data_IF_480757778828
#
_entry.id   IF_480757778828
#
_cell.length_a   1.000
_cell.length_b   1.000
_cell.length_c   1.000
_cell.angle_alpha   90.00
_cell.angle_beta   90.00
_cell.angle_gamma   90.00
#
_symmetry.space_group_name_H-M   'P 1'
#
loop_
_entity.id
_entity.type
_entity.pdbx_description
1 polymer ?
#
# COMPACT_ATOMS: atom_id res chain seq x y z
N UNK A 1 8.48 -14.50 16.28
CA UNK A 1 7.99 -14.01 17.59
C UNK A 1 6.32 -14.73 17.79
N UNK A 2 5.67 -15.35 18.69
CA UNK A 2 3.65 -15.38 18.86
C UNK A 2 4.32 -14.69 20.54
N UNK A 3 3.80 -13.55 20.52
CA UNK A 3 3.81 -13.75 21.47
C UNK A 3 2.49 -13.74 22.75
N UNK A 4 2.98 -14.68 23.76
CA UNK A 4 2.14 -15.55 24.60
C UNK A 4 1.42 -14.68 25.45
N UNK A 5 1.24 -13.39 25.39
CA UNK A 5 0.50 -12.80 26.27
C UNK A 5 -0.66 -11.65 24.90
N UNK A 6 -1.41 -10.77 25.25
CA UNK A 6 -2.17 -10.35 23.81
C UNK A 6 -1.39 -8.51 24.08
N UNK A 7 -1.06 -8.30 23.27
CA UNK A 7 -0.36 -6.80 23.16
C UNK A 7 -0.18 -5.88 21.73
N UNK A 8 -0.38 -4.40 21.72
CA UNK A 8 -0.49 -3.69 20.54
C UNK A 8 0.93 -3.63 20.12
N UNK A 9 2.10 -4.54 20.36
CA UNK A 9 3.49 -4.63 19.73
C UNK A 9 3.02 -5.58 18.53
N UNK A 10 2.84 -4.81 17.01
CA UNK A 10 2.51 -5.12 15.78
C UNK A 10 3.76 -5.84 15.31
N UNK A 11 4.96 -5.73 15.48
CA UNK A 11 6.23 -6.52 15.24
C UNK A 11 7.00 -5.94 16.35
N UNK A 12 8.35 -6.73 16.63
CA UNK A 12 9.52 -6.67 17.19
C UNK A 12 10.86 -6.92 16.05
N UNK A 13 11.68 -6.37 16.03
CA UNK A 13 12.26 -6.98 14.67
C UNK A 13 13.95 -6.71 15.62
N UNK A 14 14.90 -7.49 15.97
CA UNK A 14 16.32 -7.36 16.56
C UNK A 14 17.13 -7.90 15.39
N UNK A 15 17.88 -6.91 14.74
CA UNK A 15 19.30 -6.88 14.24
C UNK A 15 20.61 -6.84 15.21
N UNK A 16 21.63 -7.96 15.01
CA UNK A 16 23.00 -8.27 15.19
C UNK A 16 23.77 -9.07 14.40
N UNK A 17 24.92 -7.70 14.34
CA UNK A 17 26.02 -8.24 13.59
C UNK A 17 27.41 -8.12 14.54
N UNK A 18 27.79 -9.29 14.26
CA UNK A 18 29.18 -8.96 14.70
C UNK A 18 28.72 -9.34 16.67
N UNK A 19 29.45 -8.56 17.62
CA UNK A 19 30.01 -8.47 19.15
C UNK A 19 29.65 -6.95 19.05
N UNK A 20 28.60 -6.74 19.74
CA UNK A 20 28.43 -4.97 19.71
C UNK A 20 28.90 -4.39 20.84
N UNK A 21 29.17 -4.96 21.94
CA UNK A 21 29.86 -5.38 23.34
C UNK A 21 31.05 -4.61 23.22
N UNK A 22 32.10 -5.56 22.83
CA UNK A 22 33.22 -5.82 22.42
C UNK A 22 33.74 -4.30 21.26
N UNK A 23 32.70 -4.05 20.43
CA UNK A 23 32.32 -2.48 19.26
C UNK A 23 32.44 -1.43 20.44
N UNK A 24 31.74 -1.47 21.07
CA UNK A 24 31.81 -0.22 22.32
C UNK A 24 32.44 0.44 23.12
N UNK A 25 33.47 -0.89 23.30
CA UNK A 25 34.85 -0.94 24.91
C UNK A 25 35.98 -0.65 23.66
N UNK A 26 36.10 -0.76 22.80
CA UNK A 26 37.62 -0.88 21.88
C UNK A 26 37.31 0.55 20.94
N UNK A 27 36.03 1.28 21.38
CA UNK A 27 35.60 2.51 19.98
C UNK A 27 36.21 4.02 20.67
N UNK A 28 37.17 4.65 20.28
CA UNK A 28 37.87 5.89 20.89
C UNK A 28 36.68 6.89 20.95
N UNK A 29 35.52 7.15 19.98
CA UNK A 29 34.83 8.00 20.25
C UNK A 29 33.50 7.22 19.95
N UNK A 30 32.04 7.54 21.10
CA UNK A 30 31.07 6.57 20.73
C UNK A 30 30.30 8.12 21.03
N UNK A 31 28.89 8.01 19.93
CA UNK A 31 28.11 9.10 19.64
C UNK A 31 26.50 8.56 20.01
N UNK A 32 25.73 8.74 20.72
CA UNK A 32 24.35 8.40 20.95
C UNK A 32 23.51 9.27 20.68
N UNK A 33 22.30 9.41 20.12
CA UNK A 33 21.20 10.00 19.74
C UNK A 33 19.67 9.50 19.61
N UNK A 34 19.48 10.51 20.34
CA UNK A 34 17.49 10.05 19.93
C UNK A 34 16.57 11.07 18.86
N UNK A 35 16.55 10.32 18.17
CA UNK A 35 15.73 10.87 16.23
C UNK A 35 14.26 10.94 16.76
N UNK A 36 13.46 11.42 16.63
CA UNK A 36 11.95 11.45 16.56
C UNK A 36 11.40 12.05 14.76
N UNK A 37 11.05 11.27 14.14
CA UNK A 37 10.38 11.65 12.81
C UNK A 37 8.55 12.06 12.58
N UNK A 38 8.51 12.73 12.33
CA UNK A 38 6.82 13.22 11.94
C UNK A 38 5.99 12.34 10.93
N UNK A 39 5.19 11.92 11.25
CA UNK A 39 4.42 11.49 9.90
C UNK A 39 3.79 12.34 8.73
N UNK A 40 3.93 12.05 7.54
CA UNK A 40 4.06 12.59 6.10
C UNK A 40 2.92 12.53 4.98
N UNK A 41 2.64 12.85 4.77
CA UNK A 41 1.89 12.18 3.76
C UNK A 41 2.43 13.14 2.27
N UNK A 42 2.15 11.75 1.40
CA UNK A 42 3.15 12.17 0.52
C UNK A 42 2.51 13.44 -0.80
N UNK A 43 1.10 13.33 -0.92
CA UNK A 43 0.72 14.48 -1.32
C UNK A 43 0.76 14.88 -2.51
N UNK A 44 0.27 13.54 -3.62
CA UNK A 44 0.38 13.25 -4.87
C UNK A 44 -0.71 14.10 -5.07
N UNK A 45 -0.51 14.86 -6.20
CA UNK A 45 -1.80 15.81 -7.03
C UNK A 45 -2.74 14.81 -7.54
N UNK A 46 -2.94 13.86 -8.56
CA UNK A 46 -3.78 13.14 -9.06
C UNK A 46 -4.22 12.15 -7.52
N UNK A 47 -5.30 12.44 -7.37
CA UNK A 47 -6.30 12.09 -6.36
C UNK A 47 -6.31 10.32 -6.83
N UNK A 48 -6.22 9.32 -5.98
CA UNK A 48 -6.46 7.87 -5.62
C UNK A 48 -8.03 7.31 -6.59
N UNK A 49 -7.73 6.52 -7.52
CA UNK A 49 -8.80 6.05 -8.71
C UNK A 49 -8.77 4.86 -9.10
N UNK A 50 -10.06 3.95 -9.22
CA UNK A 50 -10.05 2.79 -10.27
C UNK A 50 -11.00 2.75 -10.67
N UNK A 51 -11.02 2.27 -11.93
CA UNK A 51 -12.59 1.76 -12.85
C UNK A 51 -11.91 0.40 -12.71
N UNK A 52 -13.47 -0.62 -12.58
CA UNK A 52 -13.37 -2.10 -12.57
C UNK A 52 -14.35 -2.22 -14.29
N UNK A 53 -14.10 -3.63 -14.61
CA UNK A 53 -15.05 -3.53 -15.79
C UNK A 53 -15.01 -5.56 -16.06
N UNK A 54 -16.54 -5.50 -15.55
CA UNK A 54 -16.54 -6.90 -15.60
C UNK A 54 -16.97 -8.14 -16.63
N UNK A 55 -16.40 -8.40 -17.12
CA UNK A 55 -16.50 -8.71 -18.72
C UNK A 55 -17.64 -10.44 -18.60
N UNK A 56 -17.93 -10.49 -19.55
CA UNK A 56 -19.42 -11.66 -19.59
C UNK A 56 -18.97 -12.99 -19.16
N UNK A 57 -17.33 -13.02 -19.54
CA UNK A 57 -16.26 -14.47 -19.58
C UNK A 57 -16.37 -14.63 -18.12
N UNK A 58 -16.45 -13.29 -17.51
CA UNK A 58 -16.00 -13.81 -15.88
C UNK A 58 -14.70 -13.02 -15.67
N UNK A 59 -14.07 -12.49 -16.94
CA UNK A 59 -12.96 -11.61 -17.12
C UNK A 59 -12.82 -10.40 -15.93
N UNK A 60 -12.53 -10.02 -15.37
CA UNK A 60 -12.03 -8.84 -14.48
C UNK A 60 -10.97 -7.87 -15.06
N UNK A 61 -11.43 -6.39 -16.05
CA UNK A 61 -10.62 -5.48 -15.99
C UNK A 61 -10.25 -4.51 -15.08
N UNK A 62 -9.40 -4.15 -14.50
CA UNK A 62 -9.00 -3.56 -13.21
C UNK A 62 -7.69 -1.89 -14.27
N UNK A 63 -8.54 -0.67 -14.15
CA UNK A 63 -7.56 0.49 -14.54
C UNK A 63 -7.62 0.96 -13.05
N UNK A 64 -6.11 1.32 -12.71
CA UNK A 64 -5.79 1.76 -11.31
C UNK A 64 -4.75 2.48 -11.85
N UNK A 65 -4.25 3.55 -10.32
CA UNK A 65 -3.22 4.53 -10.88
C UNK A 65 -1.95 3.71 -9.77
N UNK A 66 -1.99 2.42 -9.82
CA UNK A 66 -0.77 1.73 -8.75
C UNK A 66 -0.18 1.41 -9.83
N UNK A 67 1.59 1.55 -9.34
CA UNK A 67 2.64 0.78 -9.98
C UNK A 67 2.49 -0.43 -9.68
N UNK A 68 3.10 -1.04 -8.73
CA UNK A 68 3.21 -2.36 -8.39
C UNK A 68 2.14 -3.39 -8.40
N UNK A 69 1.91 -3.99 -9.73
CA UNK A 69 0.72 -4.93 -10.12
C UNK A 69 0.55 -5.84 -9.51
N UNK A 70 2.00 -6.79 -9.28
CA UNK A 70 1.76 -8.19 -8.62
C UNK A 70 0.86 -8.35 -7.51
N UNK A 71 0.46 -7.28 -6.46
CA UNK A 71 0.06 -7.77 -5.02
C UNK A 71 -1.52 -7.31 -5.63
N UNK A 72 -2.03 -7.17 -6.69
CA UNK A 72 -3.55 -6.54 -6.93
C UNK A 72 -4.18 -8.10 -7.22
N UNK A 73 -4.03 -8.85 -7.94
CA UNK A 73 -4.27 -10.07 -8.41
C UNK A 73 -4.36 -11.23 -6.95
N UNK A 74 -3.27 -10.86 -6.43
CA UNK A 74 -3.90 -12.09 -4.58
C UNK A 74 -5.14 -11.51 -4.27
N UNK A 75 -4.90 -9.97 -4.10
CA UNK A 75 -5.86 -9.22 -3.14
C UNK A 75 -7.97 -8.85 -3.70
N UNK A 76 -7.48 -9.31 -5.61
CA UNK A 76 -8.92 -9.57 -6.08
C UNK A 76 -8.86 -10.91 -6.13
N UNK A 77 -8.24 -11.77 -5.93
CA UNK A 77 -9.16 -12.84 -6.31
C UNK A 77 -10.32 -13.40 -4.88
N UNK A 78 -10.11 -12.84 -4.20
CA UNK A 78 -11.17 -12.85 -2.73
C UNK A 78 -12.69 -12.07 -3.99
N UNK A 79 -12.42 -12.07 -5.13
CA UNK A 79 -13.74 -11.59 -5.43
C UNK A 79 -14.25 -12.25 -6.89
N UNK A 80 -13.79 -13.51 -6.49
CA UNK A 80 -14.48 -14.97 -7.11
C UNK A 80 -14.37 -14.50 -8.88
N UNK A 81 -13.00 -14.10 -9.29
CA UNK A 81 -12.60 -13.84 -10.44
C UNK A 81 -11.78 -15.00 -10.95
N UNK A 82 -12.11 -15.39 -12.40
CA UNK A 82 -11.67 -16.53 -13.46
C UNK A 82 -9.97 -16.11 -14.12
N UNK A 83 -9.90 -14.45 -14.12
CA UNK A 83 -8.72 -13.86 -14.33
C UNK A 83 -9.09 -12.23 -14.33
N UNK A 84 -7.84 -11.68 -13.71
CA UNK A 84 -7.94 -10.36 -13.61
C UNK A 84 -6.52 -10.11 -14.67
N UNK A 85 -7.44 -8.92 -15.51
CA UNK A 85 -6.23 -8.02 -16.72
C UNK A 85 -6.57 -6.94 -15.83
N UNK A 86 -5.17 -6.16 -15.56
CA UNK A 86 -4.81 -5.42 -15.24
C UNK A 86 -3.62 -4.30 -16.15
N UNK A 87 -4.37 -2.91 -16.37
CA UNK A 87 -3.60 -1.98 -17.37
C UNK A 87 -3.12 -0.81 -16.92
N UNK A 88 -2.69 -0.80 -15.78
CA UNK A 88 -1.99 -0.01 -14.96
C UNK A 88 -0.39 0.27 -15.42
N UNK A 89 -0.36 -0.10 -16.13
CA UNK A 89 1.19 0.23 -17.10
C UNK A 89 0.88 0.74 -18.41
N UNK A 90 -0.31 1.50 -18.67
CA UNK A 90 -0.41 2.18 -20.17
C UNK A 90 -1.12 3.34 -19.59
N UNK A 91 -0.97 4.24 -18.77
CA UNK A 91 -1.80 5.25 -18.70
C UNK A 91 -0.48 6.50 -17.51
N UNK A 92 -0.46 7.88 -17.53
CA UNK A 92 -0.11 8.50 -17.02
C UNK A 92 -0.71 9.17 -15.79
N UNK A 93 0.30 8.66 -15.13
CA UNK A 93 0.26 8.80 -13.37
C UNK A 93 0.57 10.10 -12.51
N UNK A 94 -0.37 10.63 -11.91
CA UNK A 94 -0.10 11.91 -11.03
C UNK A 94 0.72 12.07 -9.95
N UNK A 95 1.39 11.09 -9.58
CA UNK A 95 2.73 10.75 -8.60
C UNK A 95 1.78 9.86 -7.85
N UNK A 96 2.57 8.79 -6.90
CA UNK A 96 2.30 8.27 -5.99
C UNK A 96 2.89 7.72 -4.64
N UNK A 97 4.74 7.73 -5.15
CA UNK A 97 5.43 8.22 -4.25
C UNK A 97 5.06 6.83 -2.75
N UNK A 98 4.47 5.49 -3.10
CA UNK A 98 4.12 4.49 -2.21
C UNK A 98 3.28 4.56 -1.69
N UNK A 99 2.45 5.98 -1.52
CA UNK A 99 1.29 5.50 -0.84
C UNK A 99 0.05 4.86 -1.89
N UNK A 100 0.53 5.24 -2.75
CA UNK A 100 -1.56 4.59 -3.56
C UNK A 100 -0.92 3.01 -3.71
N UNK A 101 0.06 2.57 -2.93
CA UNK A 101 0.39 0.79 -3.12
C UNK A 101 -0.79 -0.04 -2.27
N UNK A 102 -1.75 0.76 -0.84
CA UNK A 102 -2.73 -0.19 -0.57
C UNK A 102 -4.09 -0.32 -1.28
N UNK A 103 -4.97 -1.37 -1.34
CA UNK A 103 -5.69 -1.31 -1.85
C UNK A 103 -7.31 -1.14 -1.82
N UNK A 104 -7.53 0.31 -1.66
CA UNK A 104 -8.36 1.14 -1.34
C UNK A 104 -10.15 0.68 -2.44
N UNK A 105 -9.33 1.07 -3.18
CA UNK A 105 -10.32 1.68 -4.86
C UNK A 105 -10.54 0.47 -5.63
N UNK A 106 -9.65 -0.08 -5.67
CA UNK A 106 -9.86 -1.19 -6.60
C UNK A 106 -10.71 -2.38 -6.33
N UNK A 107 -10.53 -2.85 -5.18
CA UNK A 107 -11.50 -3.83 -4.45
C UNK A 107 -13.02 -3.51 -4.24
N UNK A 108 -13.19 -2.16 -4.22
CA UNK A 108 -14.46 -1.98 -3.96
C UNK A 108 -15.35 -1.94 -5.09
N UNK A 109 -14.52 -1.53 -6.56
CA UNK A 109 -14.90 -1.11 -7.96
C UNK A 109 -14.88 -2.34 -8.60
N UNK A 110 -14.14 -3.52 -8.16
CA UNK A 110 -14.25 -4.61 -8.62
C UNK A 110 -15.80 -5.30 -8.37
N UNK A 111 -15.99 -5.47 -7.09
CA UNK A 111 -17.49 -5.83 -6.06
C UNK A 111 -18.29 -5.37 -6.69
N UNK A 112 -18.38 -3.83 -7.02
CA UNK A 112 -19.54 -3.52 -7.67
C UNK A 112 -19.66 -3.88 -9.02
N UNK A 113 -18.62 -3.99 -9.95
CA UNK A 113 -18.94 -3.79 -11.31
C UNK A 113 -19.53 -5.41 -11.51
N UNK A 114 -19.11 -6.58 -10.63
CA UNK A 114 -19.36 -7.40 -10.70
C UNK A 114 -20.87 -7.43 -10.33
N UNK A 115 -21.51 -7.19 -9.01
CA UNK A 115 -22.68 -7.26 -8.63
C UNK A 115 -23.70 -6.27 -9.52
N UNK A 116 -23.43 -5.20 -10.30
CA UNK A 116 -23.88 -4.46 -11.21
C UNK A 116 -24.24 -5.13 -12.67
N UNK A 117 -23.07 -5.63 -13.25
CA UNK A 117 -22.87 -5.51 -14.52
C UNK A 117 -21.99 -5.17 -15.46
N UNK A 118 -22.02 -3.75 -14.78
CA UNK A 118 -21.56 -2.60 -15.12
C UNK A 118 -20.21 -2.11 -14.94
N UNK A 119 -19.17 -0.79 -15.91
CA UNK A 119 -18.28 -0.50 -15.25
C UNK A 119 -18.32 0.57 -14.18
N UNK A 120 -17.50 0.14 -13.69
CA UNK A 120 -17.57 0.88 -12.18
C UNK A 120 -16.43 1.85 -11.85
N UNK A 121 -16.13 3.01 -11.84
CA UNK A 121 -15.28 4.10 -11.15
C UNK A 121 -15.56 4.55 -9.94
N UNK A 122 -14.33 4.16 -9.22
CA UNK A 122 -14.25 4.96 -7.79
C UNK A 122 -13.60 5.92 -7.64
N UNK A 123 -13.62 6.93 -7.33
CA UNK A 123 -12.47 8.08 -7.08
C UNK A 123 -12.37 8.89 -5.42
N UNK A 124 -11.71 8.96 -4.87
CA UNK A 124 -11.74 9.40 -3.91
C UNK A 124 -11.30 10.96 -4.05
N UNK A 125 -12.12 11.31 -3.07
CA UNK A 125 -11.62 13.16 -3.12
C UNK A 125 -10.75 12.78 -1.80
N UNK A 126 -9.48 14.44 -2.22
CA UNK A 126 -8.27 14.26 -1.44
C UNK A 126 -8.25 14.38 0.02
N UNK A 127 -9.50 14.74 0.45
CA UNK A 127 -9.60 14.48 1.96
C UNK A 127 -9.89 13.22 2.24
N UNK A 128 -10.64 12.25 1.54
CA UNK A 128 -10.44 10.68 1.94
C UNK A 128 -9.11 10.10 1.56
N UNK A 129 -8.47 10.77 0.69
CA UNK A 129 -7.12 10.17 0.48
C UNK A 129 -6.01 10.42 1.48
N UNK A 130 -6.31 11.83 1.78
CA UNK A 130 -5.42 11.80 3.43
C UNK A 130 -5.75 11.63 4.48
N UNK A 131 -7.43 11.30 4.42
CA UNK A 131 -7.56 10.36 5.96
C UNK A 131 -7.27 8.92 5.71
N UNK A 132 -7.45 8.34 4.43
CA UNK A 132 -7.58 7.39 4.49
C UNK A 132 -6.70 6.40 4.13
N UNK A 133 -5.77 6.80 3.52
CA UNK A 133 -4.76 6.32 2.86
C UNK A 133 -3.16 6.50 4.10
N UNK A 134 -3.07 7.43 4.74
CA UNK A 134 -2.29 7.48 5.98
C UNK A 134 -1.16 8.09 5.93
N UNK A 135 -0.60 8.85 6.75
CA UNK A 135 0.67 9.28 6.29
C UNK A 135 1.37 8.50 6.36
N UNK A 136 2.62 8.57 5.35
CA UNK A 136 3.83 8.04 5.34
C UNK A 136 5.33 8.41 6.25
N UNK A 137 5.85 7.64 6.77
CA UNK A 137 6.91 8.13 7.40
C UNK A 137 8.02 8.45 6.79
N UNK A 138 8.48 9.64 6.50
CA UNK A 138 9.71 10.38 5.36
C UNK A 138 10.44 10.26 6.17
N UNK A 139 11.58 9.54 6.37
CA UNK A 139 12.47 9.87 6.80
C UNK A 139 13.41 11.42 6.83
N UNK A 140 13.51 12.54 7.50
CA UNK A 140 14.13 13.42 6.68
C UNK A 140 15.39 13.57 7.85
#
# INVERSE_FOLDING_TARGET
MVCDTPSNIAQHIRHVKGDPDKGFSEADVIVEREFTTVPVHQSYLESHAATAVWGMDGTLTIYSLRKVLFWLAGRCQNCSVSYVKNKSNSYEVGGAFGGKNPTYVETPAALLARKTGRPVRVVMSREEVILGLGLGQVLQ
#
